data_IF_090187900741
#
_entry.id   IF_090187900741
#
_cell.length_a   1.000
_cell.length_b   1.000
_cell.length_c   1.000
_cell.angle_alpha   90.00
_cell.angle_beta   90.00
_cell.angle_gamma   90.00
#
_symmetry.space_group_name_H-M   'P 1'
#
loop_
_entity.id
_entity.type
_entity.pdbx_description
1 polymer ?
#
# COMPACT_ATOMS: atom_id res chain seq x y z
N UNK A 1 31.45 6.45 3.05
CA UNK A 1 30.44 5.49 2.50
C UNK A 1 30.57 4.40 1.15
N UNK A 2 31.89 3.53 1.14
CA UNK A 2 32.65 3.19 0.55
C UNK A 2 32.07 1.34 0.20
N UNK A 3 30.81 1.25 0.91
CA UNK A 3 30.23 0.23 0.87
C UNK A 3 28.86 0.04 -0.07
N UNK A 4 28.57 1.70 0.31
CA UNK A 4 27.34 2.05 -0.71
C UNK A 4 27.57 2.01 -2.25
N UNK A 5 29.23 2.55 -2.22
CA UNK A 5 29.48 2.73 -3.85
C UNK A 5 29.42 1.31 -4.53
N UNK A 6 29.98 0.43 -3.74
CA UNK A 6 30.11 -1.26 -3.60
C UNK A 6 28.61 -1.68 -4.22
N UNK A 7 27.76 -1.33 -2.93
CA UNK A 7 26.47 -2.17 -3.38
C UNK A 7 25.56 -1.43 -4.92
N UNK A 8 26.19 -0.30 -5.35
CA UNK A 8 25.42 0.11 -6.45
C UNK A 8 26.60 -0.20 -7.87
N UNK A 9 27.74 -0.17 -7.74
CA UNK A 9 28.02 -0.72 -8.89
C UNK A 9 28.02 -2.42 -8.90
N UNK A 10 27.94 -3.02 -7.80
CA UNK A 10 27.63 -4.67 -8.24
C UNK A 10 26.16 -5.12 -8.61
N UNK A 11 25.09 -4.79 -7.88
CA UNK A 11 23.58 -5.25 -7.67
C UNK A 11 22.38 -3.89 -8.45
N UNK A 12 23.16 -2.25 -8.87
CA UNK A 12 22.74 -1.80 -9.37
C UNK A 12 21.01 -1.69 -8.87
N UNK A 13 20.67 -1.27 -7.74
CA UNK A 13 19.42 -1.33 -6.97
C UNK A 13 18.38 -0.14 -7.45
N UNK A 14 17.35 -0.79 -7.74
CA UNK A 14 16.63 0.74 -7.96
C UNK A 14 15.86 1.07 -6.68
N UNK A 15 16.16 0.97 -5.52
CA UNK A 15 15.57 1.61 -4.70
C UNK A 15 17.06 1.26 -3.39
N UNK A 16 17.46 3.05 -3.05
CA UNK A 16 18.22 2.48 -2.19
C UNK A 16 17.51 3.33 -0.94
N UNK A 17 17.25 2.54 -0.07
CA UNK A 17 16.49 2.46 1.08
C UNK A 17 17.62 2.79 2.56
N UNK A 18 18.00 4.18 2.97
CA UNK A 18 18.83 4.16 3.72
C UNK A 18 18.22 4.53 5.28
N UNK A 19 18.76 4.73 6.66
CA UNK A 19 18.05 4.22 8.18
C UNK A 19 19.03 4.98 9.09
N UNK A 20 18.59 5.65 10.01
CA UNK A 20 19.66 6.27 11.03
C UNK A 20 19.80 7.57 10.98
N UNK A 21 19.00 8.08 10.06
CA UNK A 21 18.36 9.52 10.11
C UNK A 21 19.34 10.42 11.25
N UNK A 22 18.71 9.87 12.57
CA UNK A 22 18.58 10.45 13.86
C UNK A 22 19.85 10.92 14.43
N UNK A 23 20.98 10.06 14.19
CA UNK A 23 22.44 9.76 14.57
C UNK A 23 23.22 11.14 14.29
N UNK A 24 23.01 11.84 13.10
CA UNK A 24 23.86 12.89 12.51
C UNK A 24 23.61 13.06 11.30
N UNK A 25 24.44 14.64 11.54
CA UNK A 25 24.16 15.44 9.97
C UNK A 25 24.71 14.77 8.60
N UNK A 26 23.95 15.09 7.78
CA UNK A 26 24.77 14.86 6.39
C UNK A 26 26.33 14.71 6.10
N UNK A 27 26.86 16.02 6.64
CA UNK A 27 27.88 16.24 6.65
C UNK A 27 29.38 15.01 7.27
N UNK A 28 28.68 14.50 8.51
CA UNK A 28 28.82 13.65 8.87
C UNK A 28 29.34 11.82 8.32
N UNK A 29 28.32 11.44 7.59
CA UNK A 29 28.10 10.54 6.60
C UNK A 29 28.69 10.49 5.02
N UNK A 30 28.90 12.52 4.78
CA UNK A 30 29.19 13.07 3.54
C UNK A 30 27.62 12.18 2.26
N UNK A 31 26.99 12.46 3.07
CA UNK A 31 25.46 11.76 2.08
C UNK A 31 25.46 12.50 1.07
N UNK A 32 25.67 13.90 1.14
CA UNK A 32 25.54 14.70 -0.61
C UNK A 32 26.68 14.56 -1.31
N UNK A 33 27.79 14.19 -0.91
CA UNK A 33 28.62 13.56 -1.63
C UNK A 33 28.30 12.50 -2.43
N UNK A 34 27.84 11.40 -2.10
CA UNK A 34 27.48 10.39 -2.56
C UNK A 34 26.01 10.68 -3.54
N UNK A 35 25.26 10.92 -2.84
CA UNK A 35 23.63 11.28 -3.82
C UNK A 35 23.83 12.27 -4.88
N UNK A 36 24.61 12.84 -5.00
CA UNK A 36 25.17 13.67 -6.28
C UNK A 36 25.99 12.39 -6.94
N UNK A 37 26.88 11.89 -6.23
CA UNK A 37 27.53 10.73 -7.36
C UNK A 37 26.31 10.13 -7.91
N UNK A 38 25.79 9.89 -7.39
CA UNK A 38 24.74 8.68 -7.37
C UNK A 38 23.65 9.03 -8.62
N UNK A 39 23.12 9.87 -8.57
CA UNK A 39 22.18 10.62 -9.57
C UNK A 39 23.03 11.40 -10.37
N UNK A 40 24.24 11.73 -10.70
CA UNK A 40 24.98 12.19 -11.78
C UNK A 40 26.27 11.45 -12.64
N UNK A 41 26.45 10.06 -12.08
CA UNK A 41 27.25 9.25 -12.25
C UNK A 41 27.34 8.04 -12.19
N UNK A 42 26.39 7.61 -11.82
CA UNK A 42 26.31 6.09 -10.89
C UNK A 42 25.84 5.37 -12.32
N UNK A 43 25.95 3.85 -12.87
CA UNK A 43 25.07 3.15 -13.70
C UNK A 43 23.70 3.23 -13.68
N UNK A 44 23.29 3.79 -12.59
CA UNK A 44 21.63 3.59 -12.06
C UNK A 44 21.11 4.50 -11.90
N UNK A 45 21.65 5.64 -12.57
CA UNK A 45 21.37 7.23 -12.15
C UNK A 45 19.57 7.70 -12.76
N UNK A 46 19.90 6.89 -13.62
CA UNK A 46 18.42 7.73 -14.41
C UNK A 46 17.03 6.65 -14.16
N UNK A 47 17.04 5.79 -12.98
CA UNK A 47 15.95 4.85 -12.58
C UNK A 47 16.41 4.65 -11.11
N UNK A 48 17.56 4.83 -10.44
CA UNK A 48 17.48 4.74 -8.85
C UNK A 48 16.61 5.77 -8.43
N UNK A 49 15.91 5.38 -6.84
CA UNK A 49 15.08 5.94 -6.26
C UNK A 49 16.03 5.75 -5.06
N UNK A 50 15.83 7.11 -3.82
CA UNK A 50 16.11 7.16 -2.59
C UNK A 50 15.04 7.49 -1.63
N UNK A 51 15.18 6.87 -0.56
CA UNK A 51 14.11 7.58 0.87
C UNK A 51 14.71 8.89 1.44
N UNK A 52 14.20 9.31 2.49
CA UNK A 52 14.35 10.71 3.49
C UNK A 52 15.25 10.62 4.26
N UNK A 53 15.88 9.46 5.07
CA UNK A 53 16.68 9.09 5.91
C UNK A 53 18.29 9.04 5.78
N UNK A 54 18.58 10.37 4.99
CA UNK A 54 20.08 10.44 5.22
C UNK A 54 20.92 10.83 5.96
N UNK A 55 20.13 12.04 6.77
CA UNK A 55 20.43 12.52 8.21
C UNK A 55 19.82 13.12 8.60
N UNK A 56 19.94 13.83 9.86
CA UNK A 56 18.98 14.48 10.83
C UNK A 56 18.29 15.75 10.26
N UNK A 57 17.59 16.11 10.01
CA UNK A 57 16.67 17.47 9.61
C UNK A 57 17.06 17.13 8.30
N UNK A 58 17.17 15.76 7.31
CA UNK A 58 16.87 16.02 5.69
C UNK A 58 15.53 15.74 5.25
N UNK A 59 14.73 15.43 5.99
CA UNK A 59 13.37 14.85 5.36
C UNK A 59 12.77 16.29 4.56
N UNK A 60 12.51 15.87 3.35
CA UNK A 60 12.70 17.21 2.26
C UNK A 60 13.68 18.00 2.06
N UNK A 61 14.70 18.04 2.01
CA UNK A 61 15.60 18.15 1.64
C UNK A 61 16.93 16.95 0.73
N UNK A 62 16.75 16.03 0.99
CA UNK A 62 17.45 15.29 0.40
C UNK A 62 16.45 13.51 0.49
N UNK A 63 16.08 13.00 -0.99
CA UNK A 63 15.42 12.03 -0.89
C UNK A 63 15.16 11.89 -2.50
N UNK A 64 14.37 10.89 -2.87
CA UNK A 64 13.52 10.94 -4.11
C UNK A 64 12.11 10.83 -3.60
N UNK A 65 11.59 10.24 -2.53
CA UNK A 65 10.24 10.33 -1.91
C UNK A 65 10.22 10.82 -0.09
N UNK A 66 9.01 11.57 0.04
CA UNK A 66 8.59 11.75 1.32
C UNK A 66 7.22 12.52 1.94
N UNK A 67 7.49 12.85 2.75
CA UNK A 67 5.75 12.66 3.10
C UNK A 67 4.94 13.92 2.62
N UNK A 68 5.10 14.86 1.51
CA UNK A 68 4.71 15.87 0.79
C UNK A 68 4.59 15.73 -0.43
N UNK A 69 5.56 14.78 -0.92
CA UNK A 69 5.47 14.37 -2.32
C UNK A 69 5.10 12.49 -1.96
N UNK A 70 5.34 12.13 -3.07
CA UNK A 70 5.37 10.56 -3.15
C UNK A 70 6.35 9.97 -1.80
N UNK A 71 5.49 9.33 -1.29
CA UNK A 71 6.01 8.75 0.23
C UNK A 71 5.70 6.98 0.03
N UNK A 72 6.30 6.35 1.55
CA UNK A 72 6.42 5.29 1.85
C UNK A 72 5.96 4.74 3.26
N UNK A 73 4.74 4.13 3.26
CA UNK A 73 4.23 3.40 4.77
C UNK A 73 5.09 1.98 4.64
N UNK A 74 6.50 2.74 6.03
CA UNK A 74 7.02 0.84 6.19
C UNK A 74 6.18 0.27 7.14
N UNK A 75 5.80 -1.11 7.29
CA UNK A 75 5.22 -1.43 8.25
C UNK A 75 5.71 -2.98 8.41
N UNK A 76 5.37 -3.84 9.70
CA UNK A 76 6.01 -5.27 9.68
C UNK A 76 4.75 -5.92 10.07
N UNK A 77 4.51 -7.28 9.56
CA UNK A 77 3.61 -8.07 9.92
C UNK A 77 3.69 -8.55 11.41
N UNK A 78 4.77 -8.47 12.45
CA UNK A 78 5.15 -8.80 13.38
C UNK A 78 5.08 -7.42 14.36
N UNK A 79 4.04 -7.09 14.80
CA UNK A 79 3.99 -5.38 15.26
C UNK A 79 4.96 -5.02 16.43
N UNK A 80 5.98 -6.38 16.61
CA UNK A 80 6.53 -5.61 17.80
C UNK A 80 8.63 -5.70 17.44
N UNK A 81 8.60 -5.73 16.29
CA UNK A 81 10.13 -6.82 15.82
C UNK A 81 10.37 -6.23 14.05
N UNK A 82 11.09 -5.88 14.14
CA UNK A 82 11.52 -5.63 12.19
C UNK A 82 12.16 -7.33 12.27
N UNK A 83 12.71 -7.61 13.03
CA UNK A 83 13.15 -9.39 12.94
C UNK A 83 12.31 -10.06 13.28
N UNK A 84 12.85 -10.91 12.96
CA UNK A 84 12.17 -12.82 13.69
C UNK A 84 11.88 -12.94 14.85
N UNK A 85 11.27 -13.33 15.87
CA UNK A 85 11.03 -13.02 16.80
C UNK A 85 10.42 -14.64 17.59
N UNK A 86 11.54 -15.35 17.87
CA UNK A 86 11.00 -16.93 18.10
C UNK A 86 9.67 -17.51 19.46
N UNK A 87 9.55 -16.10 20.06
CA UNK A 87 8.58 -15.88 21.14
C UNK A 87 7.31 -15.42 20.42
N UNK A 88 6.82 -14.74 18.99
CA UNK A 88 5.80 -14.44 18.67
C UNK A 88 4.45 -15.00 18.94
N UNK A 89 3.20 -14.20 19.46
CA UNK A 89 2.03 -14.58 19.69
C UNK A 89 1.28 -14.25 18.63
N UNK A 90 0.25 -14.76 18.41
CA UNK A 90 -1.04 -14.31 17.05
C UNK A 90 -1.68 -13.16 17.26
N UNK A 91 -1.75 -12.65 18.36
CA UNK A 91 -2.25 -11.41 18.86
C UNK A 91 -1.30 -10.16 18.26
N UNK A 92 0.09 -10.44 18.19
CA UNK A 92 1.13 -9.18 18.01
C UNK A 92 1.69 -9.58 16.46
N UNK A 93 1.02 -10.37 15.56
CA UNK A 93 0.89 -10.44 14.62
C UNK A 93 -0.33 -9.43 13.69
N UNK A 94 -0.05 -8.84 12.74
CA UNK A 94 -1.33 -8.40 12.06
C UNK A 94 -1.76 -9.62 11.23
N UNK A 95 -3.55 -9.56 11.16
CA UNK A 95 -3.79 -9.90 10.54
C UNK A 95 -4.27 -9.51 8.79
N UNK A 96 -4.87 -10.46 8.26
CA UNK A 96 -4.81 -10.39 6.81
C UNK A 96 -5.63 -9.05 6.37
N UNK A 97 -6.69 -9.08 7.31
CA UNK A 97 -7.50 -7.15 7.37
C UNK A 97 -6.95 -6.52 7.36
N UNK A 98 -6.15 -6.21 8.58
CA UNK A 98 -5.46 -4.75 8.73
C UNK A 98 -4.46 -4.76 7.84
N UNK A 99 -3.39 -5.83 7.25
CA UNK A 99 -2.61 -5.25 5.96
C UNK A 99 -3.52 -5.03 4.91
N UNK A 100 -4.31 -5.55 4.53
CA UNK A 100 -5.43 -4.86 3.54
C UNK A 100 -5.75 -3.68 3.80
N UNK A 101 -6.32 -3.21 5.26
CA UNK A 101 -6.55 -2.09 5.34
C UNK A 101 -5.27 -1.06 5.12
N UNK A 102 -4.06 -1.18 6.12
CA UNK A 102 -2.95 -0.59 6.02
C UNK A 102 -2.36 -0.21 4.75
N UNK A 103 -2.52 -0.99 3.25
CA UNK A 103 -2.30 -0.87 2.43
C UNK A 103 -3.34 -0.02 1.36
N UNK A 104 -4.85 -0.22 1.56
CA UNK A 104 -5.32 0.78 1.02
C UNK A 104 -5.68 1.98 1.55
N UNK A 105 -5.47 2.41 2.58
CA UNK A 105 -5.50 3.26 3.26
C UNK A 105 -3.87 3.87 2.70
N UNK A 106 -2.77 3.36 2.80
CA UNK A 106 -1.26 4.03 2.39
C UNK A 106 -1.80 4.94 0.74
N UNK A 107 -1.85 4.23 -0.28
CA UNK A 107 -2.26 4.42 -1.54
C UNK A 107 -3.24 5.30 -1.49
N UNK A 108 -4.06 5.65 -0.90
CA UNK A 108 -5.19 6.31 -0.98
C UNK A 108 -4.41 7.63 -0.82
N UNK A 109 -4.10 7.78 0.40
CA UNK A 109 -2.90 8.62 0.52
C UNK A 109 -1.99 8.92 -0.13
N UNK A 110 -1.73 7.56 -1.54
CA UNK A 110 -0.87 8.16 -2.55
C UNK A 110 0.53 7.95 -1.99
N UNK A 111 0.70 6.66 -1.13
CA UNK A 111 2.41 6.17 -0.42
C UNK A 111 1.88 4.63 -1.33
N UNK A 112 3.51 4.12 -1.40
CA UNK A 112 3.48 2.82 -1.37
C UNK A 112 3.20 2.58 -0.01
N UNK A 113 3.73 1.15 0.02
CA UNK A 113 3.35 0.15 1.38
C UNK A 113 4.47 -0.56 1.01
N UNK A 114 5.41 -0.75 2.49
CA UNK A 114 6.79 -1.63 2.28
C UNK A 114 6.13 -2.25 3.49
N UNK A 115 6.23 -3.47 3.54
CA UNK A 115 5.78 -5.08 4.26
C UNK A 115 6.85 -5.80 4.96
N UNK A 116 7.22 -5.29 5.39
CA UNK A 116 8.39 -6.37 6.57
C UNK A 116 8.20 -7.61 6.73
N UNK A 117 8.93 -8.46 6.43
CA UNK A 117 8.86 -9.63 7.51
C UNK A 117 10.31 -10.25 7.82
N UNK A 118 10.74 -10.72 9.21
CA UNK A 118 11.38 -11.56 9.52
C UNK A 118 12.05 -12.68 9.34
N UNK A 119 12.96 -13.12 8.15
CA UNK A 119 12.96 -14.82 8.69
C UNK A 119 13.84 -15.57 9.78
N UNK A 120 14.24 -16.23 9.91
CA UNK A 120 14.84 -16.52 10.85
C UNK A 120 15.99 -16.73 10.19
N UNK A 121 17.40 -17.05 11.39
CA UNK A 121 18.68 -17.22 11.10
C UNK A 121 19.08 -18.37 9.99
N UNK A 122 18.34 -19.15 9.67
CA UNK A 122 18.65 -20.32 8.74
C UNK A 122 18.12 -19.68 7.45
N UNK A 123 17.47 -18.15 7.63
CA UNK A 123 16.70 -18.00 5.92
C UNK A 123 15.40 -18.50 5.83
N UNK A 124 14.73 -19.07 6.82
CA UNK A 124 13.75 -19.60 6.74
C UNK A 124 12.18 -18.36 6.87
N UNK A 125 11.08 -18.65 5.59
CA UNK A 125 10.31 -17.39 6.15
C UNK A 125 9.14 -17.82 7.51
N UNK A 126 8.83 -17.66 8.07
CA UNK A 126 7.75 -18.36 9.53
C UNK A 126 6.22 -18.69 8.59
N UNK A 127 5.69 -19.84 8.56
CA UNK A 127 4.53 -20.27 8.18
C UNK A 127 3.42 -19.45 8.40
N UNK A 128 3.16 -18.66 8.97
CA UNK A 128 2.52 -17.40 9.40
C UNK A 128 2.49 -16.27 8.67
N UNK A 129 4.12 -16.21 8.43
CA UNK A 129 4.07 -14.76 7.58
C UNK A 129 3.95 -14.96 6.13
N UNK A 130 4.31 -16.37 5.79
CA UNK A 130 4.15 -16.58 4.22
C UNK A 130 2.42 -16.51 4.24
N UNK A 131 1.65 -17.61 4.89
CA UNK A 131 0.50 -17.34 4.67
C UNK A 131 -0.32 -15.73 4.84
N UNK A 132 0.29 -15.28 5.40
CA UNK A 132 -0.31 -13.51 5.29
C UNK A 132 0.28 -12.98 4.16
N UNK A 133 1.49 -13.18 3.77
CA UNK A 133 1.57 -12.90 2.25
C UNK A 133 0.90 -13.26 1.34
N UNK A 134 0.70 -14.93 1.15
CA UNK A 134 0.20 -15.18 -0.30
C UNK A 134 -1.66 -14.77 0.23
N UNK A 135 -2.17 -14.85 1.34
CA UNK A 135 -3.69 -13.82 1.56
C UNK A 135 -3.35 -12.63 0.90
N UNK A 136 -2.46 -11.72 1.08
CA UNK A 136 -2.44 -10.31 0.04
C UNK A 136 -2.28 -10.66 -1.05
N UNK A 137 -1.03 -11.72 -1.63
CA UNK A 137 -1.55 -11.91 -3.09
C UNK A 137 -2.41 -12.26 -4.03
N UNK A 138 -3.29 -13.56 -3.14
CA UNK A 138 -4.91 -13.37 -3.40
C UNK A 138 -5.66 -12.31 -3.67
N UNK A 139 -5.85 -11.68 -2.38
CA UNK A 139 -6.31 -10.61 -2.82
C UNK A 139 -6.10 -9.52 -3.96
N UNK A 140 -5.31 -8.94 -4.33
CA UNK A 140 -4.56 -8.25 -5.12
C UNK A 140 -4.73 -8.89 -6.28
N UNK A 141 -4.62 -10.36 -6.32
CA UNK A 141 -4.99 -10.98 -8.15
C UNK A 141 -6.45 -10.66 -8.27
N UNK A 142 -7.81 -10.34 -7.00
CA UNK A 142 -8.59 -9.98 -7.31
C UNK A 142 -8.94 -8.70 -7.36
N UNK A 143 -8.11 -8.01 -6.61
CA UNK A 143 -8.98 -6.20 -7.00
C UNK A 143 -7.54 -5.45 -7.01
N UNK A 144 -6.25 -5.98 -7.67
CA UNK A 144 -5.08 -5.30 -7.46
C UNK A 144 -5.28 -3.97 -8.62
N UNK A 145 -5.92 -4.14 -9.37
CA UNK A 145 -6.97 -3.25 -10.55
C UNK A 145 -7.19 -2.18 -9.78
N UNK A 146 -7.68 -1.87 -8.49
CA UNK A 146 -8.02 -1.09 -7.98
C UNK A 146 -6.80 -0.23 -7.53
N UNK A 147 -5.34 -0.51 -7.21
CA UNK A 147 -4.58 -0.80 -6.10
C UNK A 147 -3.17 0.02 -7.13
N UNK A 148 -2.74 -0.95 -8.09
CA UNK A 148 -1.37 -0.68 -9.24
C UNK A 148 -1.78 0.45 -10.10
N UNK A 149 -0.95 1.17 -10.40
CA UNK A 149 -1.42 2.56 -11.19
C UNK A 149 -2.29 3.49 -10.79
N UNK A 150 -3.14 3.45 -9.80
CA UNK A 150 -3.96 4.51 -9.22
C UNK A 150 -3.42 5.67 -8.27
N UNK A 151 -4.26 6.43 -8.22
CA UNK A 151 -3.63 7.84 -7.80
C UNK A 151 -4.63 8.23 -6.51
N UNK A 152 -4.72 9.02 -5.35
CA UNK A 152 -5.66 9.52 -4.75
C UNK A 152 -6.83 10.17 -5.05
N UNK A 153 -7.77 9.44 -4.90
CA UNK A 153 -9.36 10.22 -5.08
C UNK A 153 -9.26 11.98 -4.60
N UNK A 154 -10.16 12.56 -4.85
CA UNK A 154 -10.71 13.92 -4.75
C UNK A 154 -11.01 13.65 -3.35
N UNK A 155 -11.81 12.81 -2.66
CA UNK A 155 -11.98 12.00 -1.68
C UNK A 155 -11.46 10.74 -1.20
N UNK A 156 -10.97 10.68 -0.19
CA UNK A 156 -9.90 9.56 -0.16
C UNK A 156 -10.63 8.32 0.63
N UNK A 157 -11.33 9.14 1.42
CA UNK A 157 -12.27 8.71 2.93
C UNK A 157 -13.52 8.74 3.01
N UNK A 158 -14.26 7.61 3.04
CA UNK A 158 -15.47 7.95 3.25
C UNK A 158 -16.57 7.27 4.29
N UNK A 159 -17.39 7.06 4.73
CA UNK A 159 -18.10 6.33 6.16
C UNK A 159 -17.85 5.16 5.77
N UNK A 160 -18.01 4.74 4.49
CA UNK A 160 -17.87 3.04 4.12
C UNK A 160 -17.09 2.48 3.46
N UNK A 161 -15.93 3.14 2.88
CA UNK A 161 -15.15 3.07 1.78
C UNK A 161 -13.57 4.37 1.68
N UNK A 162 -12.93 3.35 1.48
CA UNK A 162 -11.90 4.04 0.86
C UNK A 162 -11.87 4.00 -0.68
N UNK A 163 -11.62 5.13 -1.82
CA UNK A 163 -12.14 5.88 -3.21
C UNK A 163 -10.36 5.76 -3.74
N UNK A 164 -10.41 5.20 -5.07
CA UNK A 164 -9.06 5.22 -5.46
C UNK A 164 -9.25 5.79 -6.84
N UNK A 165 -9.16 6.24 -7.57
CA UNK A 165 -8.60 6.66 -9.09
C UNK A 165 -7.44 5.85 -10.10
N UNK A 166 -8.23 5.16 -10.15
CA UNK A 166 -7.34 4.18 -11.86
C UNK A 166 -7.57 4.75 -13.18
N UNK A 167 -8.04 3.63 -14.25
CA UNK A 167 -8.56 4.07 -15.16
C UNK A 167 -10.02 4.47 -15.01
N UNK A 168 -10.73 4.10 -14.31
CA UNK A 168 -11.94 4.54 -13.59
C UNK A 168 -11.55 4.79 -12.18
N UNK A 169 -12.62 5.23 -11.40
CA UNK A 169 -12.57 4.71 -9.93
C UNK A 169 -13.10 3.90 -9.02
N UNK A 170 -12.81 3.40 -7.89
CA UNK A 170 -12.65 2.52 -7.47
C UNK A 170 -13.35 2.82 -5.90
N UNK A 171 -13.85 1.69 -5.24
CA UNK A 171 -14.39 2.37 -4.16
C UNK A 171 -14.13 0.62 -3.28
N UNK A 172 -13.61 0.81 -2.53
CA UNK A 172 -12.94 -0.01 -1.69
C UNK A 172 -13.35 -0.43 0.02
N UNK A 173 -13.87 -1.47 0.08
CA UNK A 173 -14.91 -1.56 1.99
C UNK A 173 -13.88 -2.89 2.37
N UNK A 174 -14.14 -3.21 3.40
CA UNK A 174 -13.33 -3.94 4.44
C UNK A 174 -14.56 -4.67 4.87
N UNK A 175 -15.64 -3.72 5.01
CA UNK A 175 -16.78 -4.67 6.34
C UNK A 175 -17.88 -4.39 5.26
N UNK A 176 -19.12 -5.77 4.92
CA UNK A 176 -19.76 -6.40 4.14
C UNK A 176 -21.11 -5.06 5.79
N UNK A 177 -21.74 -4.41 4.37
CA UNK A 177 -23.26 -4.23 4.71
C UNK A 177 -24.16 -4.96 5.32
N UNK A 178 -24.86 -4.61 6.49
CA UNK A 178 -25.67 -5.93 7.08
C UNK A 178 -26.99 -5.88 6.45
N UNK A 179 -26.85 -4.88 5.62
CA UNK A 179 -28.47 -4.80 4.85
C UNK A 179 -28.30 -4.84 3.59
N UNK A 180 -26.99 -4.83 2.87
CA UNK A 180 -26.56 -5.50 1.55
C UNK A 180 -26.24 -4.26 0.55
N UNK A 181 -26.57 -3.18 1.42
CA UNK A 181 -26.29 -1.96 0.88
C UNK A 181 -25.07 -1.01 1.20
N UNK A 182 -24.40 -0.40 0.23
CA UNK A 182 -23.10 0.38 0.34
C UNK A 182 -23.79 1.45 0.11
N UNK A 183 -23.06 2.97 0.57
CA UNK A 183 -23.92 4.05 0.30
C UNK A 183 -22.24 4.79 0.41
N UNK A 184 -22.45 5.27 -1.00
CA UNK A 184 -20.96 6.29 -1.56
C UNK A 184 -21.80 7.64 -1.72
N UNK A 185 -21.15 8.54 -0.98
CA UNK A 185 -21.72 10.12 -1.02
C UNK A 185 -20.93 10.85 -2.09
N UNK A 186 -19.48 10.91 -2.54
CA UNK A 186 -19.70 11.20 -3.24
C UNK A 186 -19.14 11.13 -4.84
N UNK A 187 -19.14 10.10 -5.23
CA UNK A 187 -19.51 10.03 -6.84
C UNK A 187 -20.39 9.33 -7.25
N UNK A 188 -20.45 10.18 -8.64
CA UNK A 188 -21.67 10.32 -9.58
C UNK A 188 -21.28 9.80 -11.01
N UNK A 189 -22.33 9.15 -11.45
CA UNK A 189 -23.05 8.23 -11.94
C UNK A 189 -21.68 7.37 -13.52
N UNK A 190 -21.72 6.22 -13.28
CA UNK A 190 -22.06 4.82 -14.24
C UNK A 190 -21.25 3.81 -14.13
N UNK A 191 -21.84 2.64 -15.24
CA UNK A 191 -22.25 1.37 -14.24
C UNK A 191 -20.97 0.66 -13.57
N UNK A 192 -21.80 0.35 -12.06
CA UNK A 192 -21.10 -0.52 -11.19
C UNK A 192 -20.85 -1.46 -11.07
N UNK A 193 -19.97 -2.40 -11.30
CA UNK A 193 -19.42 -3.80 -10.83
C UNK A 193 -18.40 -3.83 -9.75
N UNK A 194 -18.61 -5.18 -9.66
CA UNK A 194 -17.61 -5.59 -8.26
C UNK A 194 -16.61 -6.43 -8.93
N UNK A 195 -15.21 -6.15 -8.48
CA UNK A 195 -14.31 -6.98 -8.79
C UNK A 195 -14.40 -8.43 -8.46
N UNK A 196 -13.41 -9.59 -9.43
CA UNK A 196 -14.42 -10.90 -9.04
C UNK A 196 -15.77 -11.32 -8.93
N UNK A 197 -16.69 -10.79 -9.41
CA UNK A 197 -18.04 -10.72 -9.33
C UNK A 197 -18.77 -10.62 -10.97
N UNK A 198 -19.05 -11.82 -11.73
CA UNK A 198 -19.33 -11.81 -12.65
C UNK A 198 -21.10 -11.33 -13.01
N UNK A 199 -21.59 -10.79 -11.94
CA UNK A 199 -22.88 -10.73 -11.93
C UNK A 199 -23.42 -9.27 -12.15
N UNK A 200 -24.70 -8.73 -12.34
CA UNK A 200 -24.95 -7.47 -12.35
C UNK A 200 -25.30 -7.10 -10.92
N UNK A 201 -24.94 -5.81 -10.87
CA UNK A 201 -25.34 -4.83 -9.49
C UNK A 201 -26.12 -3.97 -9.33
N UNK A 202 -27.30 -4.24 -9.15
CA UNK A 202 -28.20 -2.86 -8.97
C UNK A 202 -28.11 -1.64 -8.14
N UNK A 203 -27.98 -0.80 -8.58
CA UNK A 203 -27.80 0.87 -7.66
C UNK A 203 -28.35 1.84 -8.65
N UNK A 204 -28.80 2.62 -7.19
CA UNK A 204 -28.89 4.02 -7.43
C UNK A 204 -29.17 5.28 -7.05
N UNK A 205 -29.18 6.49 -7.37
CA UNK A 205 -28.85 8.00 -6.73
C UNK A 205 -29.82 8.00 -5.56
N UNK A 206 -29.41 8.41 -4.47
CA UNK A 206 -30.35 8.56 -3.36
C UNK A 206 -30.29 9.72 -2.90
N UNK A 207 -31.11 11.08 -3.44
CA UNK A 207 -31.33 12.80 -3.35
C UNK A 207 -30.81 12.48 -1.36
N UNK A 208 -29.34 13.74 -1.69
CA UNK A 208 -28.89 14.19 -0.41
C UNK A 208 -28.08 12.78 0.32
N UNK A 209 -28.02 11.66 -0.56
CA UNK A 209 -27.30 10.15 0.10
C UNK A 209 -25.91 10.03 -0.74
N UNK A 210 -26.51 9.98 -2.07
CA UNK A 210 -25.11 10.00 -3.06
C UNK A 210 -25.41 8.57 -4.10
N UNK A 211 -24.63 7.66 -4.46
CA UNK A 211 -24.62 6.82 -4.57
C UNK A 211 -24.88 5.10 -3.83
N UNK A 212 -26.15 4.20 -3.63
CA UNK A 212 -26.27 3.46 -3.01
C UNK A 212 -26.49 2.60 -4.21
N UNK A 213 -25.80 1.36 -3.70
CA UNK A 213 -25.38 -0.12 -4.31
C UNK A 213 -25.50 -1.43 -3.78
N UNK A 214 -26.65 -2.06 -4.28
CA UNK A 214 -27.26 -3.24 -3.38
C UNK A 214 -26.21 -4.48 -3.81
N UNK A 215 -25.41 -5.10 -3.14
CA UNK A 215 -24.62 -6.60 -3.42
C UNK A 215 -25.26 -7.01 -3.11
N UNK A 216 -24.87 -8.65 -3.78
CA UNK A 216 -25.21 -10.07 -3.88
C UNK A 216 -25.87 -10.39 -2.62
N UNK A 217 -26.19 -10.69 -1.66
CA UNK A 217 -26.23 -12.05 -0.31
C UNK A 217 -25.34 -12.75 -0.56
N UNK A 218 -23.87 -12.31 0.43
CA UNK A 218 -22.98 -13.05 0.30
C UNK A 218 -22.97 -14.79 0.09
N UNK A 219 -22.63 -15.23 -0.96
CA UNK A 219 -22.83 -16.79 -1.36
C UNK A 219 -22.35 -17.07 -0.49
N UNK A 220 -22.29 -18.79 0.42
CA UNK A 220 -21.65 -18.89 0.94
C UNK A 220 -20.44 -19.55 -0.02
N UNK A 221 -19.78 -18.99 -0.76
CA UNK A 221 -18.38 -19.22 -1.15
C UNK A 221 -16.93 -18.28 -0.93
N UNK A 222 -15.90 -19.05 -1.58
CA UNK A 222 -14.62 -18.07 -0.98
C UNK A 222 -14.86 -16.64 -1.26
N UNK A 223 -15.75 -16.23 -1.35
CA UNK A 223 -15.66 -14.59 -1.25
C UNK A 223 -16.10 -14.08 0.38
N UNK A 224 -16.97 -15.06 1.11
CA UNK A 224 -16.97 -15.11 2.53
C UNK A 224 -15.68 -15.04 3.43
N UNK A 225 -14.17 -15.05 2.94
CA UNK A 225 -13.22 -15.37 3.20
C UNK A 225 -12.35 -14.24 3.38
N UNK A 226 -12.78 -13.43 1.72
CA UNK A 226 -11.69 -11.85 1.77
C UNK A 226 -12.20 -10.76 2.56
N UNK A 227 -11.09 -10.19 3.06
CA UNK A 227 -11.53 -9.18 4.43
C UNK A 227 -11.95 -7.96 3.38
N UNK A 228 -11.76 -7.52 2.21
CA UNK A 228 -12.33 -6.47 1.42
C UNK A 228 -12.46 -6.83 -0.35
N UNK A 229 -13.58 -5.74 -0.79
CA UNK A 229 -13.89 -5.73 -1.99
C UNK A 229 -13.71 -4.57 -2.18
N UNK A 230 -13.92 -4.14 -3.55
CA UNK A 230 -13.56 -2.81 -4.94
C UNK A 230 -14.91 -2.78 -5.64
N UNK A 231 -15.14 -2.27 -5.68
CA UNK A 231 -16.59 -1.92 -6.63
C UNK A 231 -15.86 -0.58 -7.98
N UNK A 232 -15.93 -1.36 -8.73
CA UNK A 232 -15.32 0.00 -10.62
C UNK A 232 -16.51 0.81 -10.64
N UNK A 233 -16.02 1.47 -10.81
CA UNK A 233 -17.07 2.73 -11.16
C UNK A 233 -17.01 3.64 -12.32
N UNK A 234 -17.71 3.28 -13.21
CA UNK A 234 -17.34 4.03 -14.46
C UNK A 234 -17.53 5.83 -14.70
N UNK A 235 -17.23 6.56 -15.53
CA UNK A 235 -17.84 7.52 -15.34
C UNK A 235 -18.13 8.25 -15.13
N UNK A 236 -17.47 8.34 -13.62
CA UNK A 236 -17.12 9.15 -12.37
C UNK A 236 -16.42 10.31 -12.47
N UNK A 237 -17.23 11.33 -12.93
CA UNK A 237 -16.55 13.03 -12.18
C UNK A 237 -16.52 13.39 -10.96
#
# INVERSE_FOLDING_TARGET
MPELYDLVLKYKPDLIWSDGDWEAPDSYWNSTSFLAWLYNDSPVKDTVVVNDRWCNNCSCHHGGYYNSHKWEMCSSIDKLSWGYRSNMHIDELMDEASIIEELVKTVSFGGNYLLNVGPTKEGVIAPIFEERLLALGRWLDTNGEAIYESKPWRVQVEDTGTLLKGPVVYAIFLAWPQDNVLQLSSPTPSPVSMLGFAGALQWQKAPGKGLLVTLPPLPPSPLSTQPGWALRLQGVQ
#
